data_IF_169335705698
#
_entry.id   IF_169335705698
#
_cell.length_a   1.000
_cell.length_b   1.000
_cell.length_c   1.000
_cell.angle_alpha   90.00
_cell.angle_beta   90.00
_cell.angle_gamma   90.00
#
_symmetry.space_group_name_H-M   'P 1'
#
loop_
_entity.id
_entity.type
_entity.pdbx_description
1 polymer ?
#
# COMPACT_ATOMS: atom_id res chain seq x y z
N UNK A 1 -8.47 -9.26 -20.92
CA UNK A 1 -7.35 -8.68 -20.89
C UNK A 1 -6.67 -8.14 -19.44
N UNK A 2 -6.17 -8.59 -19.01
CA UNK A 2 -5.59 -8.19 -17.57
C UNK A 2 -4.58 -9.40 -17.27
N UNK A 3 -3.45 -9.05 -18.03
CA UNK A 3 -2.37 -10.13 -17.86
C UNK A 3 -1.43 -9.82 -16.38
N UNK A 4 -0.67 -10.72 -15.77
CA UNK A 4 0.28 -10.49 -14.82
C UNK A 4 -0.46 -10.64 -13.75
N UNK A 5 -0.80 -11.75 -12.50
CA UNK A 5 -0.12 -12.07 -11.56
C UNK A 5 1.56 -12.45 -11.34
N UNK A 6 2.40 -11.87 -11.53
CA UNK A 6 3.97 -12.08 -11.36
C UNK A 6 4.13 -12.39 -9.85
N UNK A 7 4.39 -13.56 -9.73
CA UNK A 7 4.88 -14.34 -8.77
C UNK A 7 6.06 -13.72 -8.49
N UNK A 8 5.80 -12.77 -6.82
CA UNK A 8 6.33 -11.82 -6.34
C UNK A 8 8.17 -12.73 -5.14
N UNK A 9 8.93 -12.18 -5.70
CA UNK A 9 9.99 -12.71 -5.00
C UNK A 9 10.25 -11.86 -3.72
N UNK A 10 10.65 -12.92 -2.84
CA UNK A 10 10.97 -12.56 -0.99
C UNK A 10 10.35 -11.40 -0.43
N UNK A 11 9.56 -11.58 -0.20
CA UNK A 11 8.72 -10.56 0.62
C UNK A 11 9.30 -10.34 2.13
N UNK A 12 10.07 -8.89 1.86
CA UNK A 12 10.73 -8.92 3.09
C UNK A 12 9.71 -8.09 4.45
N UNK A 13 10.27 -8.01 5.71
CA UNK A 13 9.29 -7.26 6.39
C UNK A 13 9.99 -6.13 6.66
N UNK A 14 9.01 -5.18 6.82
CA UNK A 14 9.19 -3.41 6.85
C UNK A 14 8.49 -2.97 7.55
N UNK A 15 8.94 -1.90 8.35
CA UNK A 15 8.09 -0.67 9.62
C UNK A 15 7.86 0.05 8.92
N UNK A 16 6.92 0.97 8.49
CA UNK A 16 6.87 2.04 7.84
C UNK A 16 5.46 2.88 8.69
N UNK A 17 6.02 4.04 8.61
CA UNK A 17 4.48 5.30 8.97
C UNK A 17 3.88 5.44 8.00
N UNK A 18 2.50 5.31 7.89
CA UNK A 18 1.77 5.63 6.96
C UNK A 18 1.79 7.41 6.79
N UNK A 19 1.84 7.86 5.38
CA UNK A 19 1.96 9.25 5.16
C UNK A 19 0.47 10.29 4.98
N UNK A 20 -0.45 9.21 4.93
CA UNK A 20 -1.95 9.82 4.60
C UNK A 20 -2.82 8.55 5.73
N UNK A 21 -4.12 9.63 5.69
CA UNK A 21 -5.70 8.60 6.83
C UNK A 21 -5.96 8.21 5.34
N UNK A 22 -6.31 6.51 6.37
CA UNK A 22 -6.60 5.32 5.76
C UNK A 22 -7.75 4.77 6.25
N UNK A 23 -8.97 4.45 5.91
CA UNK A 23 -10.47 3.92 6.31
C UNK A 23 -10.33 2.10 6.07
N UNK A 24 -10.35 1.45 6.81
CA UNK A 24 -10.43 -0.13 6.21
C UNK A 24 -11.40 -0.54 6.04
N UNK A 25 -11.64 -1.12 4.88
CA UNK A 25 -13.52 -1.33 4.55
C UNK A 25 -14.04 -2.16 5.22
N UNK A 26 -13.51 -3.35 5.26
CA UNK A 26 -14.19 -4.25 6.27
C UNK A 26 -14.45 -4.09 8.09
N UNK A 27 -13.71 -3.23 8.59
CA UNK A 27 -13.71 -2.95 10.06
C UNK A 27 -14.37 -1.30 10.16
N UNK A 28 -14.13 -0.76 9.14
CA UNK A 28 -14.05 0.86 9.43
C UNK A 28 -13.22 1.44 9.77
N UNK A 29 -12.47 1.00 11.15
CA UNK A 29 -11.13 1.39 11.78
C UNK A 29 -10.53 2.29 10.46
N UNK A 30 -10.46 3.70 11.02
CA UNK A 30 -9.26 4.86 10.47
C UNK A 30 -8.38 4.39 11.21
N UNK A 31 -6.98 4.47 10.19
CA UNK A 31 -5.70 4.71 10.65
C UNK A 31 -5.36 6.14 10.28
N UNK A 32 -4.82 6.70 11.23
CA UNK A 32 -3.86 8.49 11.06
C UNK A 32 -3.00 8.40 10.74
N UNK A 33 -2.66 9.37 9.97
CA UNK A 33 -1.20 10.00 9.51
C UNK A 33 -0.48 9.63 10.59
N UNK A 34 0.82 8.94 10.17
CA UNK A 34 2.12 8.43 11.11
C UNK A 34 1.86 7.70 11.94
N UNK A 35 0.69 6.86 12.20
CA UNK A 35 0.94 5.32 12.41
C UNK A 35 1.64 4.60 12.11
N UNK A 36 2.27 3.38 12.90
CA UNK A 36 3.62 2.63 12.81
C UNK A 36 2.43 1.79 11.94
N UNK A 37 3.05 0.67 11.10
CA UNK A 37 2.70 -0.14 10.54
C UNK A 37 3.77 -1.35 10.42
N UNK A 38 3.49 -2.46 10.73
CA UNK A 38 4.30 -3.67 10.14
C UNK A 38 3.97 -3.54 8.52
N UNK A 39 4.65 -4.03 7.75
CA UNK A 39 3.88 -4.68 6.67
C UNK A 39 5.21 -5.53 5.80
N UNK A 40 4.93 -6.67 4.68
CA UNK A 40 5.68 -7.02 3.56
C UNK A 40 5.93 -6.06 2.50
N UNK A 41 7.23 -6.02 1.94
CA UNK A 41 7.67 -5.14 1.07
C UNK A 41 7.79 -6.16 -0.48
N UNK A 42 6.64 -5.95 -1.41
CA UNK A 42 7.11 -6.97 -2.44
C UNK A 42 7.67 -6.09 -3.56
N UNK A 43 8.37 -6.60 -4.48
CA UNK A 43 8.83 -6.31 -6.03
C UNK A 43 7.55 -5.99 -6.78
N UNK A 44 6.76 -5.11 -7.60
CA UNK A 44 5.86 -5.61 -8.65
C UNK A 44 6.72 -5.16 -9.78
N UNK A 45 7.80 -4.30 -10.01
CA UNK A 45 8.51 -4.45 -11.05
C UNK A 45 9.80 -3.36 -11.41
N UNK A 46 10.18 -2.82 -11.97
CA UNK A 46 10.66 -1.65 -12.93
C UNK A 46 9.69 -1.10 -13.93
N UNK A 47 9.53 0.45 -13.26
CA UNK A 47 8.82 1.28 -14.65
C UNK A 47 9.44 2.21 -15.47
N UNK A 48 9.17 1.41 -17.00
CA UNK A 48 9.83 1.55 -18.11
C UNK A 48 10.09 3.28 -18.46
N UNK A 49 9.31 4.36 -17.66
CA UNK A 49 9.62 5.54 -18.12
C UNK A 49 10.70 5.79 -17.11
N UNK A 50 10.90 5.91 -15.86
CA UNK A 50 11.88 6.04 -15.03
C UNK A 50 13.15 5.54 -14.53
N UNK A 51 12.86 4.01 -15.13
CA UNK A 51 14.20 3.58 -14.50
C UNK A 51 14.46 2.71 -13.16
N UNK A 52 13.34 3.47 -12.26
CA UNK A 52 13.07 3.56 -11.14
C UNK A 52 12.22 1.95 -10.53
N UNK A 53 12.43 0.83 -9.72
CA UNK A 53 11.56 0.13 -9.24
C UNK A 53 10.66 0.72 -8.23
N UNK A 54 9.29 -0.41 -8.62
CA UNK A 54 8.19 0.02 -8.04
C UNK A 54 8.21 -0.75 -6.98
N UNK A 55 7.62 -0.71 -5.57
CA UNK A 55 7.24 -1.70 -4.45
C UNK A 55 6.26 -0.80 -4.07
N UNK A 56 5.68 -2.70 -4.03
CA UNK A 56 4.41 -3.08 -3.15
C UNK A 56 4.17 -2.98 -2.01
N UNK A 57 3.54 -2.58 -0.74
CA UNK A 57 4.05 -2.88 0.71
C UNK A 57 2.33 -3.32 0.51
N UNK A 58 2.57 -4.29 1.47
CA UNK A 58 0.73 -5.35 1.67
C UNK A 58 1.39 -4.93 3.34
N UNK A 59 0.18 -4.43 3.80
CA UNK A 59 -0.07 -3.90 5.33
C UNK A 59 -0.90 -5.06 5.77
N UNK A 60 -1.27 -5.07 7.01
CA UNK A 60 -2.64 -5.84 7.91
C UNK A 60 -3.50 -4.70 8.22
N UNK A 61 -4.50 -4.70 8.52
CA UNK A 61 -5.14 -3.94 9.70
C UNK A 61 -4.69 -4.47 11.19
N UNK A 62 -4.76 -3.44 12.27
CA UNK A 62 -4.23 -4.33 13.60
C UNK A 62 -5.79 -4.54 14.02
N UNK A 63 -6.62 -4.51 13.59
CA UNK A 63 -8.09 -4.55 14.03
C UNK A 63 -8.96 -6.07 13.54
N UNK A 64 -8.92 -6.28 12.04
CA UNK A 64 -9.57 -6.80 11.20
C UNK A 64 -8.44 -8.14 10.89
N UNK A 65 -7.08 -7.76 10.73
CA UNK A 65 -6.11 -8.88 9.96
C UNK A 65 -6.82 -8.33 8.55
N UNK A 66 -7.31 -7.23 8.07
CA UNK A 66 -7.33 -7.42 6.55
C UNK A 66 -6.54 -6.81 5.50
N UNK A 67 -5.63 -7.61 4.69
CA UNK A 67 -4.88 -7.08 4.23
C UNK A 67 -5.11 -6.11 2.72
N UNK A 68 -4.21 -4.97 2.97
CA UNK A 68 -4.68 -3.62 2.34
C UNK A 68 -3.06 -3.10 1.41
N UNK A 69 -3.35 -2.69 0.15
CA UNK A 69 -1.99 -2.88 -0.27
C UNK A 69 -1.78 -1.52 -0.74
N UNK A 70 -0.12 -1.12 -0.63
CA UNK A 70 -0.02 0.76 -1.51
C UNK A 70 1.02 0.10 -2.32
N UNK A 71 0.75 0.90 -3.54
CA UNK A 71 2.34 1.00 -4.36
C UNK A 71 2.53 2.09 -4.60
N UNK A 72 4.26 2.31 -4.69
CA UNK A 72 4.85 3.74 -5.31
C UNK A 72 4.47 3.94 -6.45
N UNK A 73 4.33 5.50 -6.53
CA UNK A 73 4.19 5.66 -8.07
C UNK A 73 5.48 7.02 -8.11
N UNK A 74 6.63 6.82 -8.77
CA UNK A 74 7.57 7.24 -9.06
C UNK A 74 7.10 8.54 -9.74
N UNK A 75 6.31 9.25 -10.73
CA UNK A 75 5.62 10.06 -11.29
C UNK A 75 5.33 11.00 -10.55
N UNK A 76 4.51 10.66 -9.43
CA UNK A 76 3.69 11.64 -8.68
C UNK A 76 4.50 11.77 -7.21
N UNK A 77 5.70 10.98 -7.30
CA UNK A 77 6.12 11.00 -5.32
C UNK A 77 5.41 10.68 -4.73
N UNK A 78 4.50 9.93 -4.99
CA UNK A 78 3.24 9.53 -3.96
C UNK A 78 3.02 8.03 -3.66
N UNK A 79 2.33 8.13 -2.93
CA UNK A 79 1.80 6.09 -2.82
C UNK A 79 0.17 6.06 -2.97
N UNK A 80 0.18 4.93 -4.06
CA UNK A 80 -1.13 4.30 -4.38
C UNK A 80 -1.96 3.71 -3.30
N UNK A 81 -3.18 3.88 -3.22
CA UNK A 81 -3.95 2.74 -2.57
C UNK A 81 -4.67 1.84 -3.68
N UNK A 82 -3.82 0.61 -3.64
CA UNK A 82 -4.79 -0.32 -4.89
C UNK A 82 -6.08 -0.77 -4.28
N UNK A 83 -6.06 -1.64 -3.06
CA UNK A 83 -7.20 -2.15 -2.60
C UNK A 83 -7.23 -2.42 -0.69
N UNK A 84 -8.43 -2.52 -0.79
CA UNK A 84 -8.38 -3.16 1.01
C UNK A 84 -8.62 -1.72 1.71
N UNK A 85 -8.52 -0.84 1.48
CA UNK A 85 -9.00 0.71 2.27
C UNK A 85 -9.18 1.46 1.31
N UNK A 86 -10.06 2.71 1.73
CA UNK A 86 -10.55 4.10 1.05
C UNK A 86 -9.68 5.09 1.67
N UNK A 87 -9.40 5.87 0.86
CA UNK A 87 -8.87 7.50 1.23
C UNK A 87 -10.30 8.27 1.46
N UNK A 88 -11.15 8.38 2.24
CA UNK A 88 -11.83 9.09 2.71
C UNK A 88 -11.28 10.48 2.38
N UNK A 89 -11.64 11.68 1.35
CA UNK A 89 -11.42 12.98 1.92
C UNK A 89 -12.29 13.19 3.38
N UNK A 90 -12.23 14.32 4.05
CA UNK A 90 -12.19 14.54 4.95
C UNK A 90 -13.66 15.45 4.41
N UNK A 91 -14.73 14.89 4.33
CA UNK A 91 -16.31 15.72 3.89
C UNK A 91 -16.19 17.20 4.48
N UNK A 92 -16.11 17.91 4.11
CA UNK A 92 -16.54 19.31 5.22
C UNK A 92 -17.95 18.97 4.69
#
# INVERSE_FOLDING_TARGET
MEKSVKKSAAAAPVNMRIPFELWCNECGRQTYKGDRLWGLKENAGKDSCFGVEIYRFQFHCPSCRAHFFVKSDPGRYDYILESGAILRPRMF
#
